data_IF_265983111790
#
_entry.id   IF_265983111790
#
_cell.length_a   1.000
_cell.length_b   1.000
_cell.length_c   1.000
_cell.angle_alpha   90.00
_cell.angle_beta   90.00
_cell.angle_gamma   90.00
#
_symmetry.space_group_name_H-M   'P 1'
#
loop_
_entity.id
_entity.type
_entity.pdbx_description
1 polymer ?
#
# COMPACT_ATOMS: atom_id res chain seq x y z
N UNK A 1 -4.11 -0.69 -25.31
CA UNK A 1 -2.76 -1.47 -24.33
C UNK A 1 -1.63 -1.63 -25.34
N UNK A 2 -1.89 -2.33 -26.01
CA UNK A 2 -0.55 -3.08 -26.97
C UNK A 2 0.06 -1.95 -27.89
N UNK A 3 -0.76 -0.81 -27.94
CA UNK A 3 0.25 0.53 -28.20
C UNK A 3 1.46 0.91 -27.52
N UNK A 4 0.89 0.97 -26.17
CA UNK A 4 1.52 1.10 -24.75
C UNK A 4 2.54 0.02 -24.11
N UNK A 5 2.45 -1.16 -24.50
CA UNK A 5 3.13 -2.08 -24.73
C UNK A 5 4.00 -2.34 -25.61
N UNK A 6 4.33 -1.61 -26.60
CA UNK A 6 5.16 -1.45 -27.86
C UNK A 6 6.11 -0.59 -27.75
N UNK A 7 5.59 0.93 -27.03
CA UNK A 7 6.17 1.98 -26.51
C UNK A 7 6.92 2.15 -25.50
N UNK A 8 6.77 1.33 -24.40
CA UNK A 8 7.61 1.18 -23.42
C UNK A 8 8.12 -0.26 -23.39
N UNK A 9 8.31 -1.35 -23.77
CA UNK A 9 9.23 -2.19 -24.20
C UNK A 9 8.68 -3.38 -23.43
N UNK A 10 7.47 -3.19 -22.83
CA UNK A 10 6.72 -4.16 -21.69
C UNK A 10 6.02 -5.10 -22.00
N UNK A 11 5.72 -6.19 -21.48
CA UNK A 11 4.83 -7.02 -22.20
C UNK A 11 3.83 -7.13 -21.08
N UNK A 12 2.19 -6.68 -21.73
CA UNK A 12 1.66 -6.29 -20.99
C UNK A 12 0.45 -7.94 -21.12
N UNK A 13 -0.01 -8.25 -19.86
CA UNK A 13 -1.01 -9.53 -20.13
C UNK A 13 -2.27 -8.83 -19.73
N UNK A 14 -3.32 -8.67 -20.81
CA UNK A 14 -4.48 -8.39 -19.98
C UNK A 14 -5.68 -9.84 -19.70
N UNK A 15 -6.36 -9.55 -18.99
CA UNK A 15 -7.19 -10.17 -18.65
C UNK A 15 -8.47 -10.05 -19.42
N UNK A 16 -9.06 -11.51 -20.18
CA UNK A 16 -10.28 -11.87 -20.82
C UNK A 16 -11.01 -10.91 -20.50
N UNK A 17 -11.52 -10.73 -19.28
CA UNK A 17 -12.52 -10.01 -19.06
C UNK A 17 -12.70 -8.26 -18.84
N UNK A 18 -11.35 -8.03 -19.71
CA UNK A 18 -10.88 -6.39 -19.96
C UNK A 18 -11.38 -6.07 -21.79
N UNK A 19 -12.17 -5.34 -21.76
CA UNK A 19 -12.67 -5.42 -22.94
C UNK A 19 -12.78 -3.68 -23.16
N UNK A 20 -12.58 -3.30 -24.29
CA UNK A 20 -12.79 -1.60 -24.63
C UNK A 20 -11.82 -1.44 -25.50
N UNK A 21 -12.21 0.04 -25.90
CA UNK A 21 -11.00 0.72 -26.51
C UNK A 21 -11.24 2.47 -25.61
N UNK A 22 -9.58 2.70 -25.56
CA UNK A 22 -9.33 4.06 -24.84
C UNK A 22 -8.89 4.97 -25.65
N UNK A 23 -9.55 5.96 -26.40
CA UNK A 23 -8.99 6.99 -26.50
C UNK A 23 -8.55 8.23 -25.68
N UNK A 24 -6.97 8.72 -25.53
CA UNK A 24 -6.55 9.51 -24.95
C UNK A 24 -5.48 10.63 -25.98
N UNK A 25 -5.66 11.64 -25.46
CA UNK A 25 -4.70 12.54 -26.19
C UNK A 25 -3.76 13.03 -24.77
N UNK A 26 -2.46 13.40 -25.36
CA UNK A 26 -1.76 14.40 -24.37
C UNK A 26 -1.12 15.19 -25.18
N UNK A 27 -0.70 16.16 -24.88
CA UNK A 27 -0.68 17.56 -25.74
C UNK A 27 1.22 18.07 -25.57
N UNK A 28 1.86 17.08 -24.54
CA UNK A 28 3.55 17.58 -24.15
C UNK A 28 3.94 15.75 -24.57
N UNK A 29 5.08 16.01 -24.86
CA UNK A 29 6.32 15.09 -24.73
C UNK A 29 6.49 14.63 -23.55
N UNK A 30 5.89 13.30 -22.90
CA UNK A 30 5.99 12.62 -21.95
C UNK A 30 7.58 11.47 -21.86
N UNK A 31 8.38 11.85 -20.90
CA UNK A 31 9.43 10.76 -20.36
C UNK A 31 8.56 9.29 -20.40
N UNK A 32 9.33 8.07 -20.43
CA UNK A 32 9.07 6.69 -20.27
C UNK A 32 8.29 6.50 -18.98
N UNK A 33 8.61 7.35 -17.83
CA UNK A 33 7.96 7.21 -16.39
C UNK A 33 6.94 7.65 -16.34
N UNK A 34 6.45 9.19 -17.03
CA UNK A 34 5.54 9.82 -17.18
C UNK A 34 4.32 9.15 -17.96
N UNK A 35 5.10 8.65 -19.27
CA UNK A 35 3.72 7.82 -20.02
C UNK A 35 3.41 6.55 -19.38
N UNK A 36 4.00 5.93 -18.59
CA UNK A 36 3.58 4.70 -17.38
C UNK A 36 2.98 5.14 -16.21
N UNK A 37 3.12 6.30 -15.86
CA UNK A 37 2.46 7.01 -14.97
C UNK A 37 0.94 7.54 -15.61
N UNK A 38 1.02 8.02 -16.74
CA UNK A 38 -0.43 7.94 -17.15
C UNK A 38 -0.90 7.20 -18.04
N UNK A 39 -0.52 6.23 -18.41
CA UNK A 39 -1.33 4.72 -18.65
C UNK A 39 -1.95 4.02 -17.18
N UNK A 40 -1.24 4.17 -16.55
CA UNK A 40 -1.94 3.77 -15.40
C UNK A 40 -3.42 4.30 -14.71
N UNK A 41 -2.85 5.71 -14.70
CA UNK A 41 -4.25 6.20 -13.98
C UNK A 41 -5.03 7.00 -15.22
N UNK A 42 -5.08 6.19 -16.44
CA UNK A 42 -6.26 6.04 -17.36
C UNK A 42 -7.09 4.98 -17.41
N UNK A 43 -6.21 3.80 -16.78
CA UNK A 43 -6.84 2.33 -17.21
C UNK A 43 -7.50 2.13 -15.27
N UNK A 44 -7.19 3.20 -14.21
CA UNK A 44 -8.08 3.30 -13.30
C UNK A 44 -9.29 4.23 -13.59
N UNK A 45 -9.29 4.94 -14.25
CA UNK A 45 -10.38 5.80 -14.39
C UNK A 45 -11.64 4.93 -15.06
N UNK A 46 -10.83 3.86 -16.18
CA UNK A 46 -12.07 2.83 -16.71
C UNK A 46 -12.25 1.64 -15.42
N UNK A 47 -11.79 1.53 -14.34
CA UNK A 47 -11.84 0.42 -13.40
C UNK A 47 -11.33 -0.49 -13.41
N UNK A 48 -9.56 -0.06 -14.16
CA UNK A 48 -8.67 -1.15 -13.96
C UNK A 48 -7.50 -0.56 -13.57
N UNK A 49 -6.82 -2.08 -13.01
CA UNK A 49 -5.56 -2.07 -12.32
C UNK A 49 -5.04 -2.58 -12.85
N UNK A 50 -3.29 -2.21 -12.48
CA UNK A 50 -2.39 -3.11 -12.96
C UNK A 50 -1.22 -3.32 -11.64
N UNK A 51 -1.22 -4.97 -12.35
CA UNK A 51 -0.02 -5.66 -10.80
C UNK A 51 1.10 -5.90 -11.61
N UNK A 52 2.02 -5.92 -11.18
CA UNK A 52 3.44 -5.93 -12.07
C UNK A 52 3.98 -7.33 -11.77
N UNK A 53 4.63 -8.41 -12.25
CA UNK A 53 4.66 -9.32 -11.94
C UNK A 53 6.64 -9.19 -12.18
N UNK A 54 6.80 -10.53 -11.62
CA UNK A 54 8.42 -10.85 -10.72
C UNK A 54 9.45 -10.80 -12.37
N UNK A 55 8.57 -10.98 -13.17
CA UNK A 55 9.48 -11.23 -14.43
C UNK A 55 9.67 -9.73 -15.41
N UNK A 56 9.40 -8.53 -14.64
CA UNK A 56 9.22 -7.46 -15.25
C UNK A 56 8.03 -7.21 -16.36
N UNK A 57 6.57 -7.74 -16.46
CA UNK A 57 5.54 -8.12 -16.91
C UNK A 57 4.81 -7.29 -15.81
N UNK A 58 3.57 -6.67 -16.92
CA UNK A 58 2.51 -6.17 -15.63
C UNK A 58 1.40 -7.02 -16.28
N UNK A 59 0.06 -6.74 -15.40
CA UNK A 59 -0.83 -7.61 -15.59
C UNK A 59 -1.96 -6.59 -15.89
N UNK A 60 -2.66 -6.37 -16.58
CA UNK A 60 -4.02 -5.72 -16.30
C UNK A 60 -5.56 -6.90 -16.23
N UNK A 61 -6.22 -6.01 -14.74
CA UNK A 61 -7.36 -6.66 -14.68
C UNK A 61 -8.28 -5.72 -13.90
N UNK A 62 -9.33 -6.25 -13.50
CA UNK A 62 -10.52 -5.24 -12.92
C UNK A 62 -10.08 -4.89 -11.70
N UNK A 63 -10.25 -3.84 -11.42
CA UNK A 63 -9.80 -3.14 -9.92
C UNK A 63 -10.77 -4.09 -8.87
N UNK A 64 -11.94 -4.13 -9.15
CA UNK A 64 -12.99 -5.16 -8.58
C UNK A 64 -11.86 -6.62 -7.89
N UNK A 65 -11.28 -7.08 -8.80
CA UNK A 65 -10.44 -8.21 -9.00
C UNK A 65 -9.22 -8.19 -8.71
N UNK A 66 -8.67 -7.37 -8.38
CA UNK A 66 -7.17 -6.70 -8.20
C UNK A 66 -6.90 -7.19 -6.33
N UNK A 67 -7.96 -6.91 -5.51
CA UNK A 67 -7.63 -6.83 -4.02
C UNK A 67 -7.45 -8.68 -4.03
N UNK A 68 -8.00 -9.48 -4.90
CA UNK A 68 -7.51 -11.12 -4.61
C UNK A 68 -6.98 -11.54 -5.55
N UNK A 69 -6.15 -10.83 -6.47
CA UNK A 69 -5.10 -10.98 -7.59
C UNK A 69 -3.91 -11.57 -7.34
N UNK A 70 -3.48 -11.89 -6.34
CA UNK A 70 -2.59 -12.03 -5.39
C UNK A 70 -0.94 -11.15 -5.82
N UNK A 71 -1.23 -9.60 -5.75
CA UNK A 71 -0.29 -8.51 -5.71
C UNK A 71 0.94 -9.16 -5.29
N UNK A 72 1.89 -9.18 -5.93
CA UNK A 72 3.51 -9.39 -5.57
C UNK A 72 3.81 -8.44 -4.45
N UNK A 73 4.61 -8.49 -3.33
CA UNK A 73 5.16 -8.41 -2.32
C UNK A 73 5.98 -7.05 -2.92
N UNK A 74 5.85 -6.21 -2.36
CA UNK A 74 6.99 -5.11 -2.71
C UNK A 74 7.64 -4.78 -1.25
N UNK A 75 8.93 -4.33 -0.99
CA UNK A 75 9.47 -3.78 -0.42
C UNK A 75 10.29 -2.23 -0.33
N UNK A 76 10.79 -1.88 0.43
CA UNK A 76 12.08 -0.70 0.89
C UNK A 76 12.70 -0.16 -0.33
N UNK A 77 13.15 -0.60 -1.54
CA UNK A 77 13.49 -1.04 -2.21
C UNK A 77 12.81 -1.02 -3.94
N UNK A 78 12.47 -1.68 -3.87
CA UNK A 78 11.24 -1.95 -5.06
C UNK A 78 9.61 -1.67 -4.56
N UNK A 79 9.21 -0.30 -4.22
CA UNK A 79 8.26 -0.02 -3.53
C UNK A 79 7.13 -0.18 -4.48
N UNK A 80 7.09 -0.07 -5.57
CA UNK A 80 6.31 -0.47 -6.89
C UNK A 80 6.09 1.13 -7.45
N UNK A 81 5.16 1.46 -8.39
CA UNK A 81 5.14 2.87 -8.91
C UNK A 81 3.87 3.47 -9.21
N UNK A 82 3.42 4.06 -8.47
CA UNK A 82 2.12 4.61 -8.58
C UNK A 82 0.94 4.23 -8.43
N UNK A 83 0.16 3.95 -9.42
CA UNK A 83 -1.23 3.09 -8.98
C UNK A 83 -1.23 1.70 -9.30
N UNK A 84 0.25 0.91 -9.61
CA UNK A 84 0.17 -0.73 -9.52
C UNK A 84 -0.49 -1.05 -8.42
N UNK A 85 -0.37 -1.98 -8.47
CA UNK A 85 -1.14 -2.78 -6.89
C UNK A 85 -0.06 -3.78 -6.50
N UNK A 86 0.36 -3.61 -5.44
CA UNK A 86 1.06 -3.72 -5.07
C UNK A 86 1.09 -4.38 -3.01
N UNK A 87 1.39 -5.16 -2.42
CA UNK A 87 1.49 -5.96 -0.99
C UNK A 87 2.82 -5.55 -0.28
N UNK A 88 2.90 -4.82 0.46
CA UNK A 88 3.55 -4.54 1.42
C UNK A 88 3.39 -5.55 2.91
N UNK A 89 4.32 -5.80 3.37
CA UNK A 89 4.62 -6.31 4.74
C UNK A 89 5.32 -5.44 5.95
N UNK A 90 4.51 -5.21 6.80
CA UNK A 90 5.12 -4.05 7.88
C UNK A 90 5.49 -5.15 9.43
N UNK A 91 6.10 -4.94 10.03
CA UNK A 91 6.21 -5.28 10.96
C UNK A 91 6.18 -4.18 12.24
N UNK A 92 5.09 -4.80 13.75
CA UNK A 92 5.02 -3.07 14.49
C UNK A 92 5.91 -4.00 15.56
N UNK A 93 6.64 -3.36 16.23
CA UNK A 93 7.63 -3.52 17.77
C UNK A 93 6.59 -3.29 18.24
N UNK A 94 6.32 -2.01 19.04
CA UNK A 94 6.08 -1.17 20.03
C UNK A 94 4.30 -0.99 19.95
N UNK A 95 3.77 -1.14 19.52
CA UNK A 95 2.10 -0.80 18.73
C UNK A 95 1.47 -1.76 18.37
N UNK A 96 0.32 -2.29 19.49
CA UNK A 96 -0.48 -3.54 18.41
C UNK A 96 -0.92 -3.15 17.57
N UNK A 97 -0.59 -4.22 16.01
CA UNK A 97 -1.50 -4.21 14.62
C UNK A 97 -3.37 -4.01 14.85
N UNK A 98 -3.75 -5.05 16.08
CA UNK A 98 -5.39 -4.56 16.16
C UNK A 98 -5.90 -3.29 16.58
N UNK A 99 -5.01 -2.31 16.96
CA UNK A 99 -5.12 -0.77 17.38
C UNK A 99 -5.56 -0.25 15.91
N UNK A 100 -4.57 -0.20 15.09
CA UNK A 100 -4.00 0.19 13.51
C UNK A 100 -4.80 -0.09 12.64
N UNK A 101 -5.15 -1.55 12.51
CA UNK A 101 -6.01 -2.05 11.40
C UNK A 101 -7.00 -1.41 11.05
N UNK A 102 -7.99 -1.22 12.03
CA UNK A 102 -9.43 -0.85 11.87
C UNK A 102 -8.97 0.56 10.79
N UNK A 103 -7.89 1.89 11.67
CA UNK A 103 -7.76 2.82 11.14
C UNK A 103 -7.24 2.78 9.63
N UNK A 104 -6.07 1.72 9.52
CA UNK A 104 -5.40 1.73 7.80
C UNK A 104 -6.51 1.12 6.90
N UNK A 105 -7.71 0.24 7.64
CA UNK A 105 -8.86 0.07 6.22
C UNK A 105 -9.62 1.30 6.06
N UNK A 106 -10.12 1.53 6.95
CA UNK A 106 -10.80 3.03 7.15
C UNK A 106 -9.73 4.07 5.59
N UNK A 107 -9.12 4.27 6.10
CA UNK A 107 -7.73 4.92 4.92
C UNK A 107 -7.39 3.89 3.52
N UNK A 108 -7.17 2.98 3.18
CA UNK A 108 -6.93 2.21 2.40
C UNK A 108 -7.99 1.61 1.16
N UNK A 109 -9.57 2.02 2.12
CA UNK A 109 -10.83 1.49 1.47
C UNK A 109 -11.36 2.72 1.10
N UNK A 110 -10.86 3.92 0.99
CA UNK A 110 -11.14 5.35 0.22
C UNK A 110 -10.91 5.23 -1.19
N UNK A 111 -9.66 4.25 -1.08
CA UNK A 111 -9.93 3.80 -2.79
C UNK A 111 -10.03 2.62 -3.86
N UNK A 112 -11.37 1.85 -3.17
CA UNK A 112 -11.82 0.81 -3.41
C UNK A 112 -11.38 -0.41 -3.61
N UNK A 113 -9.51 -0.67 -3.79
CA UNK A 113 -8.82 -1.58 -4.03
C UNK A 113 -8.33 -2.27 -2.98
N UNK A 114 -8.16 -1.18 -1.85
CA UNK A 114 -7.04 -1.27 -0.29
C UNK A 114 -7.79 -2.87 0.28
N UNK A 115 -6.95 -3.54 0.95
CA UNK A 115 -6.98 -4.33 1.67
C UNK A 115 -6.14 -4.54 2.72
N UNK A 116 -6.44 -4.61 3.97
CA UNK A 116 -5.87 -4.90 5.24
C UNK A 116 -6.00 -5.77 6.06
N UNK A 117 -4.63 -6.69 6.02
CA UNK A 117 -4.85 -7.77 7.13
C UNK A 117 -3.33 -7.75 8.21
N UNK A 118 -4.08 -7.99 9.35
CA UNK A 118 -3.32 -8.03 10.49
C UNK A 118 -2.77 -9.56 11.29
N UNK A 119 -1.46 -9.85 11.34
CA UNK A 119 -2.09 -11.04 12.29
C UNK A 119 -0.75 -10.76 13.47
N UNK A 120 -1.75 -11.24 14.49
CA UNK A 120 -1.61 -10.48 15.89
C UNK A 120 -0.36 -11.68 16.28
N UNK A 121 -0.15 -12.47 16.09
CA UNK A 121 0.71 -13.52 16.99
C UNK A 121 2.54 -12.42 16.73
N UNK A 122 2.78 -12.08 15.45
CA UNK A 122 3.63 -11.85 14.83
C UNK A 122 3.59 -10.25 14.94
N UNK A 123 2.51 -9.68 15.40
CA UNK A 123 2.22 -8.10 15.06
C UNK A 123 2.93 -7.55 13.97
N UNK A 124 2.52 -8.25 12.75
CA UNK A 124 2.34 -8.15 11.07
C UNK A 124 1.20 -7.52 10.74
N UNK A 125 1.68 -6.50 10.23
CA UNK A 125 0.45 -5.88 8.99
C UNK A 125 0.51 -6.30 7.50
N UNK A 126 0.12 -6.67 6.36
CA UNK A 126 -0.56 -6.86 5.49
C UNK A 126 -0.75 -5.83 4.65
N UNK A 127 -0.36 -5.19 3.93
CA UNK A 127 -1.63 -3.93 3.24
C UNK A 127 -1.40 -4.51 1.90
N UNK A 128 -2.26 -4.23 0.97
CA UNK A 128 -2.45 -4.37 -0.44
C UNK A 128 -3.17 -3.35 -0.90
N UNK A 129 -2.59 -2.51 -1.67
CA UNK A 129 -3.75 -1.56 -2.70
C UNK A 129 -2.66 -0.69 -3.71
N UNK A 130 -3.16 0.37 -3.89
CA UNK A 130 -1.99 1.41 -5.19
C UNK A 130 -0.64 1.70 -4.10
N UNK A 131 0.70 1.64 -5.27
CA UNK A 131 1.94 1.67 -4.63
C UNK A 131 1.76 3.04 -3.93
N UNK A 132 1.26 4.09 -4.36
CA UNK A 132 1.47 5.24 -3.58
C UNK A 132 0.71 5.39 -2.64
N UNK A 133 -0.79 5.03 -2.29
CA UNK A 133 -1.27 4.66 -1.01
C UNK A 133 -0.73 3.85 -0.31
N UNK A 134 -0.70 2.63 -0.41
CA UNK A 134 -0.01 1.49 0.64
C UNK A 134 1.24 2.05 1.29
N UNK A 135 2.67 2.61 0.37
CA UNK A 135 3.57 3.31 1.03
C UNK A 135 3.64 4.70 1.56
N UNK A 136 2.35 5.29 1.44
CA UNK A 136 2.25 6.44 2.42
C UNK A 136 1.67 5.93 3.84
N UNK A 137 0.87 5.00 3.33
CA UNK A 137 0.45 3.64 5.13
C UNK A 137 1.53 3.40 6.00
N UNK A 138 1.94 2.84 5.11
CA UNK A 138 3.38 2.09 5.96
C UNK A 138 4.33 3.42 6.63
N UNK A 139 4.43 4.40 5.83
CA UNK A 139 5.30 5.92 6.27
C UNK A 139 4.66 6.00 7.56
N UNK A 140 3.48 6.31 7.53
CA UNK A 140 2.38 6.31 8.47
C UNK A 140 2.85 5.60 9.86
N UNK A 141 2.41 4.47 9.54
CA UNK A 141 2.75 2.90 10.46
C UNK A 141 4.15 3.12 11.56
N UNK A 142 5.26 3.61 10.64
CA UNK A 142 6.14 3.69 11.10
C UNK A 142 6.60 4.24 11.88
N UNK A 143 6.21 5.89 11.91
CA UNK A 143 5.88 6.71 12.26
C UNK A 143 4.99 6.55 13.61
N UNK A 144 4.05 6.07 13.65
CA UNK A 144 3.33 5.70 15.03
C UNK A 144 3.97 5.08 15.83
N UNK A 145 4.47 3.89 15.24
CA UNK A 145 5.16 2.15 15.82
C UNK A 145 6.18 3.61 16.77
N UNK A 146 7.17 4.48 15.61
CA UNK A 146 8.42 5.21 16.90
C UNK A 146 8.16 5.61 17.83
N UNK A 147 6.50 6.84 17.29
CA UNK A 147 6.46 7.41 18.95
C UNK A 147 5.48 6.67 19.55
N UNK A 148 5.51 5.38 19.71
CA UNK A 148 5.22 4.39 20.74
C UNK A 148 5.41 4.20 22.01
N UNK A 149 7.11 3.64 21.29
CA UNK A 149 8.38 3.70 22.18
C UNK A 149 8.49 5.10 23.51
N UNK A 150 8.54 6.25 23.20
CA UNK A 150 8.37 7.49 23.89
C UNK A 150 7.26 7.41 24.86
N UNK A 151 5.91 6.51 24.73
CA UNK A 151 5.00 6.37 25.41
C UNK A 151 5.23 5.65 26.45
N UNK A 152 5.98 4.44 25.86
CA UNK A 152 6.15 3.15 26.72
C UNK A 152 7.24 3.71 28.22
N UNK A 153 8.43 4.01 27.62
CA UNK A 153 9.08 5.15 28.67
C UNK A 153 8.89 6.10 29.82
N UNK A 154 7.78 6.57 29.49
CA UNK A 154 7.19 7.23 30.45
C UNK A 154 6.02 6.85 31.49
N UNK A 155 4.96 5.99 31.24
CA UNK A 155 4.02 4.82 31.61
C UNK A 155 4.54 4.05 32.73
N UNK A 156 5.98 3.47 32.57
CA UNK A 156 6.45 3.26 33.89
C UNK A 156 7.05 4.04 35.25
N UNK A 157 7.80 4.86 34.86
CA UNK A 157 8.34 6.38 35.42
C UNK A 157 7.04 6.68 36.03
N UNK A 158 5.88 6.95 35.77
CA UNK A 158 4.79 7.89 36.32
C UNK A 158 4.00 6.64 37.52
N UNK A 159 4.03 5.15 37.11
CA UNK A 159 3.45 4.51 38.01
C UNK A 159 4.58 4.06 39.05
N UNK A 160 6.08 4.13 38.65
CA UNK A 160 6.55 3.89 40.16
C UNK A 160 6.56 5.61 40.79
N UNK A 161 6.39 6.48 40.52
CA UNK A 161 6.32 7.82 41.44
C UNK A 161 5.08 7.75 42.18
N UNK A 162 3.58 6.87 41.58
CA UNK A 162 2.84 7.13 42.07
C UNK A 162 2.44 6.06 43.15
N UNK A 163 3.52 5.05 43.16
CA UNK A 163 3.45 4.00 44.22
C UNK A 163 4.28 4.09 45.33
N UNK A 164 5.64 5.04 44.82
CA UNK A 164 6.31 5.85 45.87
C UNK A 164 5.36 6.55 46.60
N UNK A 165 4.78 7.47 46.46
CA UNK A 165 3.99 8.86 46.60
C UNK A 165 2.77 7.84 47.93
N UNK A 166 2.10 6.58 46.81
CA UNK A 166 1.68 6.31 48.23
C UNK A 166 2.46 5.66 49.26
N UNK A 167 3.20 4.85 48.80
CA UNK A 167 3.67 4.65 50.39
C UNK A 167 4.58 5.20 51.37
N UNK A 168 4.64 6.70 51.16
CA UNK A 168 5.14 8.13 51.98
C UNK A 168 3.57 8.47 52.70
N UNK A 169 2.77 8.27 52.01
CA UNK A 169 1.17 9.01 52.64
C UNK A 169 0.91 7.75 53.63
N UNK A 170 1.20 6.63 53.51
CA UNK A 170 0.62 5.48 54.86
C UNK A 170 1.64 5.72 56.01
#
# INVERSE_FOLDING_TARGET
>A
IDTVGRNLNKTILVDPSVQGTVSVRTYNVLTEDEYYQFFLSVLDLYGLSVIPMDNGMVKVVRSSVARTAGAPLADSKNPGKGDEIITRVVRMENVPVRELAPLLRQLNDATGIGNVVHFEPSNVLLLTGKASVVNRLVDLVQRVDKDGIQRREIIPLRFASAKELSEMLN
#
